data_IF_017796853000
#
_entry.id   IF_017796853000
#
_cell.length_a   1.000
_cell.length_b   1.000
_cell.length_c   1.000
_cell.angle_alpha   90.00
_cell.angle_beta   90.00
_cell.angle_gamma   90.00
#
_symmetry.space_group_name_H-M   'P 1'
#
loop_
_entity.id
_entity.type
_entity.pdbx_description
1 polymer ?
#
# COMPACT_ATOMS: atom_id res chain seq x y z
N UNK A 1 -4.26 10.24 -3.05
CA UNK A 1 -2.45 10.34 -1.79
C UNK A 1 -1.87 9.77 -3.03
N UNK A 2 -0.66 11.10 -3.22
CA UNK A 2 0.73 10.65 -3.71
C UNK A 2 1.59 9.73 -3.41
N UNK A 3 2.32 9.17 -4.35
CA UNK A 3 3.14 8.26 -3.85
C UNK A 3 4.55 9.15 -3.66
N UNK A 4 5.28 9.37 -2.39
CA UNK A 4 6.26 10.26 -1.94
C UNK A 4 7.90 9.47 -2.06
N UNK A 5 7.88 8.08 -2.45
CA UNK A 5 8.91 6.56 -2.39
C UNK A 5 8.30 5.70 -2.63
N UNK A 6 8.98 4.93 -3.92
CA UNK A 6 8.66 3.66 -4.27
C UNK A 6 9.79 3.23 -4.49
N UNK A 7 9.72 1.81 -3.85
CA UNK A 7 11.09 1.09 -3.75
C UNK A 7 10.75 -0.48 -4.08
N UNK A 8 10.89 -0.70 -5.52
CA UNK A 8 10.85 -2.77 -6.46
C UNK A 8 12.54 -3.12 -5.99
N UNK A 9 11.87 -4.13 -5.13
CA UNK A 9 12.99 -5.48 -5.92
C UNK A 9 12.36 -6.59 -6.09
N UNK A 10 13.00 -6.37 -7.68
CA UNK A 10 12.63 -7.68 -8.52
C UNK A 10 13.62 -8.86 -8.40
N UNK A 11 13.15 -9.89 -7.90
CA UNK A 11 13.93 -11.45 -7.40
C UNK A 11 13.83 -12.22 -9.11
N UNK A 12 12.38 -12.19 -9.46
CA UNK A 12 12.60 -13.23 -10.78
C UNK A 12 11.90 -12.24 -11.92
N UNK A 13 12.08 -12.92 -13.41
CA UNK A 13 11.55 -12.30 -14.43
C UNK A 13 10.28 -13.06 -14.48
N UNK A 14 9.16 -11.45 -15.23
CA UNK A 14 7.41 -11.99 -15.72
C UNK A 14 7.49 -12.31 -17.04
N UNK A 15 7.01 -13.21 -17.34
CA UNK A 15 6.41 -13.54 -18.77
C UNK A 15 4.81 -13.18 -19.13
N UNK A 16 5.06 -13.13 -19.99
CA UNK A 16 3.39 -12.41 -20.69
C UNK A 16 2.54 -13.93 -20.27
N UNK A 17 1.78 -13.67 -20.13
CA UNK A 17 0.88 -14.99 -19.64
C UNK A 17 1.10 -15.48 -18.39
N UNK A 18 2.06 -15.47 -17.48
CA UNK A 18 2.06 -15.65 -16.16
C UNK A 18 0.93 -14.89 -14.91
N UNK A 19 0.42 -15.75 -14.07
CA UNK A 19 -0.50 -15.06 -13.44
C UNK A 19 -0.36 -15.15 -12.16
N UNK A 20 -0.28 -13.55 -11.47
CA UNK A 20 0.49 -13.12 -10.57
C UNK A 20 -0.57 -12.22 -9.74
N UNK A 21 -0.29 -13.25 -8.37
CA UNK A 21 -1.43 -12.20 -7.33
C UNK A 21 -0.41 -10.88 -6.42
N UNK A 22 -0.98 -9.99 -6.13
CA UNK A 22 -0.83 -9.10 -5.61
C UNK A 22 -1.23 -8.93 -4.26
N UNK A 23 -0.33 -9.29 -3.21
CA UNK A 23 -0.81 -9.64 -1.78
C UNK A 23 -0.10 -7.98 -1.13
N UNK A 24 -1.04 -7.29 -0.83
CA UNK A 24 -0.99 -6.12 -0.42
C UNK A 24 -1.02 -5.68 0.47
N UNK A 25 -0.60 -4.82 1.95
CA UNK A 25 -0.49 -4.80 3.44
C UNK A 25 -0.01 -3.39 3.67
N UNK A 26 -0.81 -2.67 4.03
CA UNK A 26 -0.84 -1.23 4.78
C UNK A 26 -0.19 -1.35 6.00
N UNK A 27 0.02 -0.63 6.65
CA UNK A 27 0.77 -0.46 8.47
C UNK A 27 0.36 1.05 8.69
N UNK A 28 0.57 0.87 10.32
CA UNK A 28 0.00 1.64 10.59
C UNK A 28 1.19 2.98 10.29
N UNK A 29 0.37 4.15 10.09
CA UNK A 29 1.27 5.64 9.56
C UNK A 29 2.24 6.00 10.44
N UNK A 30 3.69 6.29 9.93
CA UNK A 30 4.82 6.76 10.68
C UNK A 30 4.85 8.61 9.90
N UNK A 31 3.99 9.47 11.12
CA UNK A 31 3.38 10.49 10.87
C UNK A 31 2.61 11.00 9.71
N UNK A 32 3.22 11.46 8.33
CA UNK A 32 2.43 12.24 7.19
C UNK A 32 2.00 10.65 6.37
N UNK A 33 3.84 9.80 6.83
CA UNK A 33 4.09 8.91 5.71
C UNK A 33 3.45 7.33 6.07
N UNK A 34 2.58 6.98 5.36
CA UNK A 34 1.94 5.72 5.07
C UNK A 34 2.44 4.64 4.27
N UNK A 35 2.85 3.65 5.40
CA UNK A 35 3.32 2.57 4.55
C UNK A 35 2.81 1.68 3.75
N UNK A 36 3.39 1.10 2.92
CA UNK A 36 2.59 0.10 1.82
C UNK A 36 3.63 -1.03 1.39
N UNK A 37 3.19 -2.09 2.28
CA UNK A 37 3.93 -3.16 1.17
C UNK A 37 3.25 -4.19 0.48
N UNK A 38 3.72 -4.55 -0.63
CA UNK A 38 3.16 -5.77 -1.67
C UNK A 38 4.24 -6.82 -2.11
N UNK A 39 3.25 -7.92 -2.02
CA UNK A 39 4.13 -8.98 -3.04
C UNK A 39 3.59 -9.45 -4.19
N UNK A 40 4.20 -9.57 -5.08
CA UNK A 40 3.96 -10.46 -6.31
C UNK A 40 4.09 -11.61 -6.09
N UNK A 41 3.18 -12.65 -6.12
CA UNK A 41 3.34 -13.89 -6.26
C UNK A 41 2.60 -14.82 -7.43
N UNK A 42 3.94 -15.50 -8.02
CA UNK A 42 3.67 -16.87 -9.24
C UNK A 42 3.08 -17.63 -8.48
N UNK A 43 1.89 -18.72 -7.67
CA UNK A 43 1.92 -18.83 -7.62
C UNK A 43 2.61 -19.40 -5.98
N UNK A 44 3.52 -19.73 -5.31
CA UNK A 44 4.24 -19.57 -4.06
C UNK A 44 5.54 -18.76 -3.47
N UNK A 45 6.04 -18.65 -5.57
CA UNK A 45 7.24 -17.99 -5.51
C UNK A 45 6.56 -16.32 -5.42
N UNK A 46 7.59 -15.87 -4.85
CA UNK A 46 7.42 -13.97 -4.66
C UNK A 46 8.63 -13.73 -5.83
N UNK A 47 7.96 -13.22 -6.98
CA UNK A 47 8.87 -12.93 -8.09
C UNK A 47 9.49 -11.34 -7.74
N UNK A 48 8.60 -10.54 -6.96
CA UNK A 48 9.23 -8.86 -6.42
C UNK A 48 8.08 -8.85 -5.27
N UNK A 49 9.00 -7.64 -4.80
CA UNK A 49 8.66 -7.21 -3.51
C UNK A 49 8.63 -5.57 -3.97
N UNK A 50 7.28 -4.69 -3.33
CA UNK A 50 6.74 -3.21 -3.06
C UNK A 50 7.06 -2.80 -2.03
N UNK A 51 7.99 -1.49 -1.50
CA UNK A 51 7.36 -0.99 -0.49
C UNK A 51 7.04 0.33 -1.36
N UNK A 52 6.14 0.82 -0.67
CA UNK A 52 5.64 2.32 -1.28
C UNK A 52 5.27 2.99 0.19
N UNK A 53 5.64 4.38 0.20
CA UNK A 53 5.38 4.93 1.01
C UNK A 53 4.00 6.26 0.32
N UNK A 54 3.10 6.26 0.81
CA UNK A 54 2.12 7.69 0.19
C UNK A 54 1.83 8.83 1.24
N UNK A 55 1.34 9.33 0.87
CA UNK A 55 0.93 10.68 1.27
C UNK A 55 -0.49 11.03 1.87
N UNK A 56 -0.83 11.29 2.71
CA UNK A 56 -2.81 12.34 2.44
C UNK A 56 -2.34 13.94 2.06
N UNK A 57 -3.15 13.96 1.52
CA UNK A 57 -3.24 15.42 0.60
C UNK A 57 -4.13 15.90 0.38
N UNK A 58 -4.92 16.93 1.21
CA UNK A 58 -6.19 17.97 0.58
C UNK A 58 -5.94 18.61 -0.77
N UNK A 59 -6.96 18.64 -1.82
CA UNK A 59 -6.79 18.86 -2.81
C UNK A 59 -7.68 20.53 -2.96
N UNK A 60 -8.34 20.66 -1.57
CA UNK A 60 -9.01 21.99 -1.69
C UNK A 60 -9.01 22.47 -0.63
N UNK A 61 -9.51 24.26 -0.63
CA UNK A 61 -8.69 25.04 -1.13
C UNK A 61 -7.14 24.78 -1.67
N UNK A 62 -6.57 24.62 -1.31
CA UNK A 62 -4.73 24.22 -1.67
C UNK A 62 -4.02 23.26 -1.02
N UNK A 63 -3.51 22.39 -2.56
CA UNK A 63 -2.65 21.31 -2.25
C UNK A 63 -1.91 21.29 -0.83
N UNK A 64 -2.08 20.70 0.10
CA UNK A 64 -1.55 20.64 1.98
C UNK A 64 -1.54 19.20 2.00
N UNK A 65 -0.08 18.89 2.17
CA UNK A 65 -0.28 17.49 3.23
C UNK A 65 -0.73 17.60 4.58
N UNK A 66 -1.95 16.58 5.18
CA UNK A 66 -2.71 16.05 6.07
C UNK A 66 -1.77 15.44 6.86
N UNK A 67 -1.85 16.29 8.60
CA UNK A 67 -0.83 15.42 9.07
C UNK A 67 -2.13 14.68 10.08
N UNK A 68 -3.34 14.43 9.89
CA UNK A 68 -4.44 13.93 10.07
C UNK A 68 -5.34 13.24 9.37
N UNK A 69 -5.67 12.28 8.81
CA UNK A 69 -6.67 11.27 8.22
C UNK A 69 -8.09 12.31 8.60
N UNK A 70 -8.56 12.42 7.76
CA UNK A 70 -10.13 12.78 7.70
C UNK A 70 -11.10 11.35 8.56
N UNK A 71 -11.62 11.31 9.43
CA UNK A 71 -12.21 10.40 10.14
C UNK A 71 -12.66 8.81 9.79
N UNK A 72 -13.08 9.28 8.42
CA UNK A 72 -14.15 8.08 7.40
C UNK A 72 -13.03 7.70 6.66
N UNK A 73 -11.80 7.81 6.55
CA UNK A 73 -10.16 7.94 6.05
C UNK A 73 -9.87 6.95 7.09
N UNK A 74 -9.39 7.34 8.62
CA UNK A 74 -9.30 6.90 9.28
C UNK A 74 -9.38 5.65 9.61
N UNK A 75 -10.91 5.64 9.73
CA UNK A 75 -11.34 4.11 9.96
C UNK A 75 -11.08 2.85 9.06
N UNK A 76 -11.31 3.25 7.78
CA UNK A 76 -10.59 2.48 6.44
C UNK A 76 -9.42 1.78 6.35
N UNK A 77 -8.63 3.19 6.96
CA UNK A 77 -7.12 2.34 7.16
C UNK A 77 -6.83 1.73 8.44
N UNK A 78 -7.57 2.32 9.29
CA UNK A 78 -7.20 0.95 10.80
C UNK A 78 -8.09 -0.30 10.41
N UNK A 79 -9.04 -0.54 9.34
CA UNK A 79 -9.54 -1.68 9.00
C UNK A 79 -8.00 -2.73 8.05
N UNK A 80 -7.72 -1.73 6.88
CA UNK A 80 -6.68 -1.57 6.15
C UNK A 80 -5.65 -2.53 6.72
N UNK A 81 -5.39 -1.86 8.02
CA UNK A 81 -3.81 -2.55 8.79
C UNK A 81 -4.08 -3.70 9.76
N UNK A 82 -5.66 -4.11 9.74
CA UNK A 82 -5.65 -5.18 11.08
C UNK A 82 -6.23 -6.43 9.87
N UNK A 83 -5.93 -6.13 8.43
CA UNK A 83 -5.62 -7.32 7.31
C UNK A 83 -7.29 -7.80 7.14
N UNK A 84 -7.44 -8.60 6.29
CA UNK A 84 -8.96 -8.96 5.74
C UNK A 84 -9.76 -9.63 7.19
N UNK A 85 -10.72 -9.17 7.30
CA UNK A 85 -11.40 -10.34 8.40
C UNK A 85 -11.29 -11.93 7.88
N UNK A 86 -11.06 -12.71 8.17
CA UNK A 86 -11.94 -14.27 7.72
C UNK A 86 -12.78 -14.17 8.19
N UNK A 87 -13.49 -14.31 7.07
CA UNK A 87 -15.13 -14.44 6.92
C UNK A 87 -15.03 -16.33 7.18
N UNK A 88 -15.53 -16.29 8.37
CA UNK A 88 -15.95 -17.58 8.82
C UNK A 88 -17.13 -18.09 8.10
#
# INVERSE_FOLDING_TARGET
MPVVQLQIRYREALMLGDEVELMSVSSAPRGVRWPWSTRFMKGRLCVAEAMVELVLVSVHPVRRVLRHPPETVAEAFRALAQGPKESQ
#
